data_IF_266031559985
#
_entry.id   IF_266031559985
#
_cell.length_a   1.000
_cell.length_b   1.000
_cell.length_c   1.000
_cell.angle_alpha   90.00
_cell.angle_beta   90.00
_cell.angle_gamma   90.00
#
_symmetry.space_group_name_H-M   'P 1'
#
loop_
_entity.id
_entity.type
_entity.pdbx_description
1 polymer ?
#
# COMPACT_ATOMS: atom_id res chain seq x y z
N UNK A 1 41.24 14.81 -10.13
CA UNK A 1 41.16 13.37 -10.31
C UNK A 1 39.86 12.86 -10.35
N UNK A 2 39.92 11.76 -11.64
CA UNK A 2 38.61 11.16 -12.51
C UNK A 2 37.97 10.55 -11.53
N UNK A 3 36.79 10.43 -10.99
CA UNK A 3 36.15 9.70 -10.20
C UNK A 3 35.54 9.06 -11.22
N UNK A 4 35.84 7.51 -11.69
CA UNK A 4 35.48 6.76 -12.62
C UNK A 4 34.74 5.68 -11.91
N UNK A 5 34.09 5.96 -10.41
CA UNK A 5 32.47 5.45 -10.11
C UNK A 5 31.25 6.25 -9.82
N UNK A 6 30.53 5.70 -11.06
CA UNK A 6 29.02 6.73 -10.60
C UNK A 6 28.82 5.92 -9.25
N UNK A 7 28.91 7.02 -8.58
CA UNK A 7 28.10 6.17 -7.24
C UNK A 7 26.60 5.62 -7.49
N UNK A 8 26.14 4.72 -6.94
CA UNK A 8 25.23 3.81 -7.15
C UNK A 8 24.40 5.02 -5.89
N UNK A 9 22.78 5.06 -6.75
CA UNK A 9 21.75 6.00 -5.96
C UNK A 9 21.54 4.93 -4.84
N UNK A 10 21.49 5.64 -3.55
CA UNK A 10 21.50 5.30 -2.31
C UNK A 10 19.47 4.83 -2.71
N UNK A 11 19.46 3.80 -2.90
CA UNK A 11 17.75 2.99 -3.25
C UNK A 11 17.68 2.69 -1.95
N UNK A 12 16.22 2.72 -1.53
CA UNK A 12 15.57 1.88 -0.34
C UNK A 12 15.10 0.75 -0.88
N UNK A 13 14.94 -0.52 -0.29
CA UNK A 13 13.82 -0.94 -0.29
C UNK A 13 12.61 -0.95 0.22
N UNK A 14 11.72 -1.14 -0.59
CA UNK A 14 10.11 -0.93 -0.16
C UNK A 14 9.64 -2.18 0.09
N UNK A 15 9.29 -2.11 2.12
CA UNK A 15 9.09 -3.60 2.24
C UNK A 15 7.30 -3.41 3.08
N UNK A 16 6.30 -4.12 2.10
CA UNK A 16 5.16 -3.86 2.31
C UNK A 16 4.84 -5.02 3.93
N UNK A 17 4.20 -4.98 4.78
CA UNK A 17 4.51 -5.92 5.82
C UNK A 17 2.82 -5.68 6.05
N UNK A 18 2.45 -6.88 5.58
CA UNK A 18 0.61 -7.02 5.57
C UNK A 18 -0.14 -8.41 6.36
N UNK A 19 -0.64 -8.33 6.64
CA UNK A 19 -1.89 -9.54 7.18
C UNK A 19 -1.28 -11.31 7.32
N UNK A 20 -1.00 -11.40 5.84
CA UNK A 20 -0.81 -12.88 5.24
C UNK A 20 0.77 -12.78 4.88
N UNK A 21 1.52 -11.69 4.24
CA UNK A 21 2.65 -11.91 3.36
C UNK A 21 3.11 -10.83 3.91
N UNK A 22 4.88 -10.82 3.51
CA UNK A 22 5.72 -10.03 3.65
C UNK A 22 6.18 -9.59 2.23
N UNK A 23 6.31 -8.19 1.37
CA UNK A 23 6.59 -8.20 0.05
C UNK A 23 7.47 -7.09 -0.20
N UNK A 24 8.42 -7.42 -0.65
CA UNK A 24 10.17 -6.86 -0.76
C UNK A 24 9.74 -6.06 -2.54
N UNK A 25 10.46 -4.73 -2.38
CA UNK A 25 10.83 -4.46 -3.79
C UNK A 25 11.81 -3.72 -3.76
N UNK A 26 12.52 -3.52 -4.97
CA UNK A 26 13.83 -3.14 -4.92
C UNK A 26 13.59 -2.14 -6.47
N UNK A 27 13.64 -0.99 -6.33
CA UNK A 27 13.73 -0.21 -7.76
C UNK A 27 14.85 0.92 -7.93
N UNK A 28 15.22 0.75 -9.40
CA UNK A 28 16.15 2.17 -9.40
C UNK A 28 15.58 2.91 -10.37
N UNK A 29 16.45 3.90 -10.63
CA UNK A 29 15.98 5.16 -12.07
C UNK A 29 16.71 5.30 -12.86
N UNK A 30 16.74 5.29 -14.07
CA UNK A 30 17.84 5.88 -15.18
C UNK A 30 17.17 6.51 -16.02
N UNK A 31 17.25 8.43 -15.96
CA UNK A 31 16.71 9.46 -17.14
C UNK A 31 15.39 9.43 -16.21
N UNK A 32 14.24 9.31 -16.83
CA UNK A 32 12.99 8.95 -16.66
C UNK A 32 12.04 7.31 -16.61
N UNK A 33 12.61 6.60 -16.83
CA UNK A 33 12.48 4.93 -16.33
C UNK A 33 12.88 4.28 -15.28
N UNK A 34 12.09 3.68 -14.50
CA UNK A 34 12.09 2.72 -13.55
C UNK A 34 12.61 1.19 -14.10
N UNK A 35 12.99 0.95 -13.47
CA UNK A 35 13.48 -0.53 -13.55
C UNK A 35 13.20 -1.43 -12.18
N UNK A 36 12.99 -2.44 -12.11
CA UNK A 36 12.41 -3.67 -10.92
C UNK A 36 14.13 -4.06 -10.70
N UNK A 37 14.89 -4.11 -9.72
CA UNK A 37 15.80 -4.95 -9.82
C UNK A 37 15.60 -6.08 -9.31
N UNK A 38 14.89 -6.27 -7.92
CA UNK A 38 14.70 -7.52 -7.35
C UNK A 38 13.09 -7.19 -6.79
N UNK A 39 12.59 -8.28 -6.12
CA UNK A 39 11.58 -8.47 -5.57
C UNK A 39 11.20 -9.92 -5.15
N UNK A 40 10.49 -10.10 -3.95
CA UNK A 40 10.31 -11.22 -3.53
C UNK A 40 8.99 -10.74 -2.77
N UNK A 41 8.19 -12.24 -2.45
CA UNK A 41 7.01 -12.53 -1.14
C UNK A 41 7.23 -13.69 -0.77
N UNK A 42 6.69 -13.47 0.63
CA UNK A 42 7.26 -14.45 1.34
C UNK A 42 6.23 -14.63 2.59
N UNK A 43 5.08 -15.45 2.73
CA UNK A 43 4.02 -15.86 3.49
C UNK A 43 4.29 -15.43 4.95
N UNK A 44 3.68 -14.85 5.59
CA UNK A 44 3.85 -14.70 7.37
C UNK A 44 2.91 -16.16 7.60
N UNK A 45 3.90 -16.40 9.36
CA UNK A 45 3.15 -17.24 9.73
C UNK A 45 1.34 -16.55 9.82
N UNK A 46 0.66 -17.75 10.16
CA UNK A 46 -0.83 -17.45 10.86
C UNK A 46 -0.68 -16.51 12.35
N UNK A 47 -1.31 -15.38 12.00
CA UNK A 47 -1.49 -14.74 13.16
C UNK A 47 -0.33 -13.56 13.35
N UNK A 48 0.90 -14.25 13.13
CA UNK A 48 2.02 -13.03 13.05
C UNK A 48 1.75 -11.82 12.94
N UNK A 49 0.44 -11.08 12.03
CA UNK A 49 0.61 -9.47 11.70
C UNK A 49 -1.13 -9.58 11.97
N UNK A 50 -1.95 -9.16 12.47
CA UNK A 50 -3.44 -8.93 12.81
C UNK A 50 -3.88 -7.85 12.94
N UNK A 51 -4.36 -7.56 11.59
CA UNK A 51 -4.74 -5.89 11.79
C UNK A 51 -4.21 -4.95 11.59
N UNK A 52 -3.10 -5.22 10.66
CA UNK A 52 -1.74 -4.31 10.72
C UNK A 52 -1.09 -4.15 11.65
N UNK A 53 -0.80 -4.75 12.61
CA UNK A 53 -0.18 -4.86 14.12
C UNK A 53 0.83 -6.23 13.96
N UNK A 54 1.60 -6.08 14.51
CA UNK A 54 2.82 -7.31 14.40
C UNK A 54 2.48 -7.77 15.81
N UNK A 55 1.97 -8.63 15.85
CA UNK A 55 1.70 -9.54 16.98
C UNK A 55 2.73 -10.51 17.31
N UNK A 56 3.45 -11.16 16.54
CA UNK A 56 4.45 -11.80 16.37
C UNK A 56 5.66 -11.48 15.98
N UNK A 57 6.63 -10.67 16.92
CA UNK A 57 7.86 -10.02 16.49
C UNK A 57 8.90 -11.48 15.52
N UNK A 58 8.98 -11.98 16.22
CA UNK A 58 10.23 -13.28 15.75
C UNK A 58 10.08 -13.83 14.29
N UNK A 59 8.75 -14.21 14.33
CA UNK A 59 8.44 -14.60 13.01
C UNK A 59 7.94 -13.91 11.83
N UNK A 60 7.82 -12.59 11.92
CA UNK A 60 7.87 -11.32 11.03
C UNK A 60 9.33 -11.10 10.54
N UNK A 61 10.03 -10.92 11.46
CA UNK A 61 11.85 -10.59 11.44
C UNK A 61 12.26 -12.12 10.56
N UNK A 62 12.14 -13.25 11.04
CA UNK A 62 12.21 -14.26 10.22
C UNK A 62 11.73 -14.40 8.83
N UNK A 63 10.76 -13.89 8.43
CA UNK A 63 10.09 -13.97 7.18
C UNK A 63 10.97 -12.63 6.14
N UNK A 64 10.90 -11.77 7.03
CA UNK A 64 12.15 -10.70 6.89
C UNK A 64 13.32 -11.06 5.86
N UNK A 65 13.70 -11.74 6.84
CA UNK A 65 15.00 -12.49 6.44
C UNK A 65 14.88 -13.37 5.26
N UNK A 66 14.08 -14.46 5.16
CA UNK A 66 13.41 -15.25 4.00
C UNK A 66 13.18 -14.28 2.49
N UNK A 67 12.56 -13.42 2.77
CA UNK A 67 12.31 -12.23 1.47
C UNK A 67 13.46 -11.87 0.74
N UNK A 68 14.48 -11.06 2.10
CA UNK A 68 15.34 -10.67 1.32
C UNK A 68 16.45 -11.84 0.82
N UNK A 69 16.75 -13.03 1.20
CA UNK A 69 17.56 -13.81 0.69
C UNK A 69 16.46 -14.59 -0.61
N UNK A 70 15.46 -14.69 -0.93
CA UNK A 70 15.06 -14.80 -1.97
C UNK A 70 15.01 -13.91 -3.23
N UNK A 71 14.39 -12.35 -2.23
CA UNK A 71 14.84 -11.17 -3.49
C UNK A 71 16.53 -10.83 -3.97
N UNK A 72 17.59 -11.42 -2.80
CA UNK A 72 19.03 -11.55 -3.45
C UNK A 72 19.38 -9.97 -3.64
N UNK A 73 18.29 -9.02 -2.67
CA UNK A 73 19.38 -7.44 -2.90
C UNK A 73 20.42 -7.72 -1.57
N UNK A 74 21.19 -6.81 -2.38
CA UNK A 74 22.23 -6.14 -1.39
C UNK A 74 22.06 -5.36 -0.59
N UNK A 75 20.78 -4.40 -0.64
CA UNK A 75 20.06 -3.29 -0.08
C UNK A 75 20.16 -3.62 1.33
N UNK A 76 19.97 -2.66 2.49
CA UNK A 76 19.98 -3.12 3.81
C UNK A 76 19.20 -1.55 3.96
N UNK A 77 18.78 -1.04 3.82
CA UNK A 77 17.65 0.21 4.02
C UNK A 77 16.54 0.28 3.76
N UNK A 78 15.37 0.26 3.92
CA UNK A 78 13.76 0.19 3.76
C UNK A 78 13.70 0.99 4.33
N UNK A 79 12.45 1.36 3.15
CA UNK A 79 11.00 2.08 3.56
C UNK A 79 10.00 1.12 3.89
N UNK A 80 9.36 1.31 4.96
CA UNK A 80 7.98 0.36 5.45
C UNK A 80 6.91 1.45 5.65
N UNK A 81 5.62 1.10 6.18
CA UNK A 81 4.66 1.68 6.31
C UNK A 81 3.81 1.43 7.28
N UNK A 82 3.25 2.29 7.90
CA UNK A 82 1.92 2.17 8.83
C UNK A 82 0.67 2.40 8.37
N UNK A 83 -0.24 1.88 8.60
CA UNK A 83 -1.90 1.59 7.94
C UNK A 83 -1.93 3.78 8.10
N UNK A 84 -2.88 4.07 7.49
CA UNK A 84 -3.53 4.98 7.06
C UNK A 84 -4.97 5.21 8.46
N UNK A 85 -5.67 3.97 8.97
CA UNK A 85 -6.36 3.87 9.98
C UNK A 85 -5.29 4.12 11.34
N UNK A 86 -4.28 3.85 11.27
CA UNK A 86 -3.31 4.08 12.63
C UNK A 86 -2.68 5.63 12.49
N UNK A 87 -2.94 6.52 11.96
CA UNK A 87 -2.36 7.96 11.52
C UNK A 87 -3.18 8.48 11.45
N UNK A 88 -3.31 9.68 12.38
CA UNK A 88 -4.36 11.12 12.56
C UNK A 88 -3.31 12.08 11.67
N UNK A 89 -3.88 12.53 10.53
CA UNK A 89 -3.54 13.68 9.50
C UNK A 89 -4.00 14.94 9.50
N UNK A 90 -3.47 15.74 9.92
CA UNK A 90 -4.44 17.23 10.34
C UNK A 90 -3.44 18.38 9.56
N UNK A 91 -4.18 19.50 8.35
CA UNK A 91 -3.64 20.33 8.60
C UNK A 91 -3.65 21.20 9.41
N UNK A 92 -2.89 21.90 9.62
CA UNK A 92 -2.96 23.27 10.65
C UNK A 92 -2.29 24.47 10.42
N UNK A 93 -2.65 26.08 10.84
CA UNK A 93 -2.09 27.16 10.48
C UNK A 93 -0.74 27.37 11.13
N UNK A 94 0.45 27.52 11.33
CA UNK A 94 1.40 28.31 12.35
C UNK A 94 2.06 29.57 12.08
N UNK A 95 2.49 30.04 13.05
CA UNK A 95 3.55 31.57 12.72
C UNK A 95 4.20 31.13 11.02
N UNK A 96 4.53 32.23 10.68
CA UNK A 96 5.52 31.68 9.56
C UNK A 96 6.62 32.73 9.69
N UNK A 97 7.70 32.28 8.91
CA UNK A 97 9.32 32.59 9.17
C UNK A 97 10.11 31.81 10.99
N UNK A 98 8.78 30.96 11.39
CA UNK A 98 9.64 29.97 12.25
C UNK A 98 11.15 29.34 12.06
N UNK A 99 12.09 29.04 12.45
CA UNK A 99 12.78 27.87 12.20
C UNK A 99 12.05 26.57 12.58
N UNK A 100 12.57 25.47 11.81
CA UNK A 100 12.12 24.01 11.69
C UNK A 100 12.08 23.59 13.29
N UNK A 101 13.19 24.11 14.14
CA UNK A 101 13.19 23.50 15.46
C UNK A 101 11.78 23.79 16.18
N UNK A 102 11.97 25.49 16.19
CA UNK A 102 10.74 26.11 16.56
C UNK A 102 9.01 25.53 16.58
N UNK A 103 9.29 25.40 15.13
CA UNK A 103 8.00 24.66 14.84
C UNK A 103 7.71 23.98 15.54
N UNK A 104 8.82 22.50 15.39
CA UNK A 104 8.47 21.10 16.11
C UNK A 104 8.36 21.24 17.53
N UNK A 105 9.11 22.22 18.15
CA UNK A 105 8.53 22.81 19.52
C UNK A 105 7.38 23.32 19.86
N UNK A 106 6.85 23.60 18.93
CA UNK A 106 5.50 24.42 18.93
C UNK A 106 4.60 23.61 18.61
N UNK A 107 4.85 22.43 17.61
CA UNK A 107 3.94 21.12 17.12
C UNK A 107 3.46 20.60 18.49
N UNK A 108 4.53 19.75 19.08
CA UNK A 108 4.81 19.05 20.04
C UNK A 108 3.43 20.02 21.03
N UNK A 109 3.63 20.89 21.45
CA UNK A 109 2.86 21.47 22.70
C UNK A 109 1.04 21.71 21.87
N UNK A 110 0.68 22.13 20.96
CA UNK A 110 -0.29 21.81 19.78
C UNK A 110 -0.97 20.69 19.79
N UNK A 111 -0.21 19.78 19.89
CA UNK A 111 -0.47 18.03 18.93
C UNK A 111 -1.53 18.10 20.36
N UNK A 112 -1.08 18.32 21.69
CA UNK A 112 -2.02 17.73 22.80
C UNK A 112 -3.41 18.04 22.70
N UNK A 113 -3.56 19.06 21.94
CA UNK A 113 -5.41 19.23 21.85
C UNK A 113 -6.24 18.64 20.42
N UNK A 114 -5.17 17.67 19.51
CA UNK A 114 -5.53 17.19 18.22
C UNK A 114 -5.21 15.72 18.72
N UNK A 115 -4.42 15.59 19.25
CA UNK A 115 -3.90 13.57 19.35
C UNK A 115 -4.55 12.93 20.89
N UNK A 116 -4.95 12.30 20.91
CA UNK A 116 -6.13 11.35 21.88
C UNK A 116 -5.13 10.76 22.75
N UNK A 117 -3.95 10.87 22.72
CA UNK A 117 -3.35 9.93 23.38
C UNK A 117 -1.56 10.84 23.99
N UNK A 118 -1.21 10.28 25.40
CA UNK A 118 -0.12 10.87 25.71
C UNK A 118 1.41 11.17 24.76
N UNK A 119 1.62 12.54 24.45
CA UNK A 119 2.99 12.97 23.71
C UNK A 119 4.04 12.24 23.81
N UNK A 120 4.23 11.21 25.01
CA UNK A 120 5.46 10.48 25.24
C UNK A 120 5.13 9.46 24.74
N UNK A 121 3.66 9.04 24.31
CA UNK A 121 3.51 7.64 23.17
C UNK A 121 3.30 7.82 21.88
N UNK A 122 3.56 9.16 21.38
CA UNK A 122 3.18 9.74 20.10
C UNK A 122 4.55 10.14 18.99
N UNK A 123 4.88 9.40 17.94
CA UNK A 123 5.53 9.61 16.59
C UNK A 123 4.97 10.90 16.21
N UNK A 124 5.44 12.09 15.71
CA UNK A 124 4.72 13.20 15.00
C UNK A 124 5.89 13.63 13.68
N UNK A 125 5.10 13.67 12.56
CA UNK A 125 6.30 14.20 12.00
C UNK A 125 5.50 15.41 11.04
N UNK A 126 6.08 16.43 10.28
CA UNK A 126 5.36 17.58 9.91
C UNK A 126 5.81 17.60 8.82
N UNK A 127 5.54 18.48 7.86
CA UNK A 127 5.51 19.18 6.55
C UNK A 127 4.39 20.52 6.34
N UNK A 128 6.01 21.47 6.03
CA UNK A 128 5.54 22.84 5.71
C UNK A 128 5.00 22.99 4.19
N UNK A 129 3.36 23.20 3.92
CA UNK A 129 2.56 23.53 2.41
C UNK A 129 2.78 24.07 2.01
N UNK A 130 2.92 25.47 2.80
CA UNK A 130 3.64 27.06 2.14
C UNK A 130 2.90 27.64 2.67
N UNK A 131 2.46 29.26 2.60
CA UNK A 131 1.63 30.30 2.78
C UNK A 131 0.23 30.07 3.37
N UNK A 132 -0.49 30.22 3.97
CA UNK A 132 -1.78 30.31 4.81
C UNK A 132 -2.79 30.74 4.05
N UNK A 133 -3.65 30.23 2.76
CA UNK A 133 -4.63 31.36 1.91
C UNK A 133 -5.42 32.56 2.15
N UNK A 134 -5.46 32.34 3.28
CA UNK A 134 -6.37 33.70 4.17
C UNK A 134 -5.55 34.01 5.20
N UNK A 135 -4.32 34.05 4.98
CA UNK A 135 -3.24 35.33 6.32
C UNK A 135 -1.98 34.76 5.44
N UNK A 136 -1.52 35.51 4.42
CA UNK A 136 0.33 35.43 4.31
C UNK A 136 1.27 35.47 5.58
N UNK A 137 0.98 35.70 6.84
CA UNK A 137 2.10 35.48 7.66
C UNK A 137 1.83 34.08 8.46
N UNK A 138 1.10 33.72 7.68
CA UNK A 138 0.88 32.10 8.27
C UNK A 138 1.55 31.42 7.60
N UNK A 139 1.45 30.14 7.71
CA UNK A 139 1.73 28.71 6.80
C UNK A 139 0.64 27.70 7.36
N UNK A 140 0.66 27.10 6.46
CA UNK A 140 -0.13 25.66 6.54
C UNK A 140 1.10 24.31 6.66
N UNK A 141 0.32 24.02 7.87
CA UNK A 141 1.25 22.59 8.07
C UNK A 141 0.62 21.41 8.32
N UNK A 142 1.37 20.13 7.40
CA UNK A 142 0.87 18.77 7.60
C UNK A 142 1.34 18.33 8.56
N UNK A 143 0.78 17.97 9.67
CA UNK A 143 0.45 17.11 10.67
C UNK A 143 0.33 15.79 10.30
N UNK A 144 1.02 14.55 10.36
CA UNK A 144 0.87 13.31 10.58
C UNK A 144 1.62 12.84 11.99
N UNK A 145 0.22 11.74 12.53
CA UNK A 145 0.83 11.50 14.14
C UNK A 145 0.39 10.05 14.03
N UNK A 146 1.16 9.46 14.80
CA UNK A 146 0.89 7.62 15.11
C UNK A 146 1.51 7.44 16.26
N UNK A 147 0.45 5.95 17.09
CA UNK A 147 1.49 5.79 18.39
C UNK A 147 2.89 5.08 17.86
N UNK A 148 3.98 5.45 18.74
CA UNK A 148 5.30 5.55 18.52
C UNK A 148 5.29 3.51 18.77
N UNK A 149 4.84 3.35 19.13
CA UNK A 149 4.74 1.69 19.13
C UNK A 149 4.53 1.16 17.56
N UNK A 150 4.03 1.66 16.69
CA UNK A 150 3.40 1.42 15.38
C UNK A 150 4.70 1.41 14.72
N UNK A 151 5.57 2.03 14.90
CA UNK A 151 7.08 2.76 14.18
C UNK A 151 7.84 1.65 15.11
N UNK A 152 7.82 1.76 16.30
CA UNK A 152 9.25 0.66 16.92
C UNK A 152 9.02 -0.43 16.54
N UNK A 153 8.05 -1.55 16.38
CA UNK A 153 7.92 -2.24 16.76
C UNK A 153 7.96 -3.15 14.87
N UNK A 154 7.84 -2.25 14.01
CA UNK A 154 8.55 -2.35 12.13
C UNK A 154 9.73 -2.43 12.73
N UNK A 155 10.52 -1.00 13.58
CA UNK A 155 12.06 -1.17 13.28
C UNK A 155 12.92 -2.20 13.83
N UNK A 156 11.87 -2.84 14.69
CA UNK A 156 12.38 -3.81 15.46
C UNK A 156 12.12 -5.53 14.58
N UNK A 157 11.29 -5.45 14.04
CA UNK A 157 11.08 -6.30 12.93
C UNK A 157 12.39 -6.45 12.02
N UNK A 158 12.61 -5.35 11.06
CA UNK A 158 13.12 -4.91 10.17
C UNK A 158 14.57 -5.23 11.10
N UNK A 159 14.74 -4.81 11.90
CA UNK A 159 16.37 -5.15 12.70
C UNK A 159 16.53 -7.00 12.83
N UNK A 160 15.42 -7.23 13.30
CA UNK A 160 15.97 -8.88 13.20
C UNK A 160 16.61 -9.57 11.94
N UNK A 161 16.03 -8.89 10.51
CA UNK A 161 16.46 -9.34 9.63
C UNK A 161 17.73 -8.30 9.20
N UNK A 162 18.24 -7.52 9.52
CA UNK A 162 19.42 -7.18 9.61
C UNK A 162 19.10 -5.85 8.26
N UNK A 163 18.14 -5.08 8.14
CA UNK A 163 17.99 -4.39 7.63
C UNK A 163 17.46 -2.76 8.66
N UNK A 164 17.63 -1.91 8.30
CA UNK A 164 17.18 -0.51 8.96
C UNK A 164 16.17 0.04 8.02
N UNK A 165 15.45 1.11 8.77
CA UNK A 165 14.06 1.57 8.52
C UNK A 165 14.84 2.76 8.13
N UNK A 166 14.78 3.29 7.59
CA UNK A 166 14.97 4.35 6.66
C UNK A 166 13.89 5.75 6.28
N UNK A 167 13.14 4.79 6.02
CA UNK A 167 11.74 5.56 6.47
C UNK A 167 10.45 4.54 6.83
N UNK A 168 9.78 5.59 7.76
CA UNK A 168 8.14 4.70 8.50
C UNK A 168 7.44 5.52 7.26
N UNK A 169 6.57 5.37 6.60
CA UNK A 169 5.76 5.85 5.55
C UNK A 169 3.91 5.78 5.69
N UNK A 170 2.99 6.15 4.94
CA UNK A 170 1.52 5.78 5.61
C UNK A 170 1.32 5.16 4.04
N UNK A 171 0.60 4.31 4.12
CA UNK A 171 0.16 3.39 3.22
C UNK A 171 -0.56 4.32 2.59
N UNK A 172 -1.09 5.47 2.55
CA UNK A 172 -2.11 6.07 1.90
C UNK A 172 -1.10 7.11 0.61
N UNK A 173 0.37 7.40 1.26
CA UNK A 173 1.24 8.24 0.09
C UNK A 173 1.83 6.99 -0.27
N UNK A 174 2.30 5.82 0.16
CA UNK A 174 2.64 4.73 -0.67
C UNK A 174 2.29 4.84 -1.93
N UNK A 175 0.32 4.85 -1.71
CA UNK A 175 -0.63 4.22 -3.21
C UNK A 175 -0.73 5.44 -3.87
N UNK A 176 -0.57 6.69 -3.31
CA UNK A 176 -0.41 7.63 -4.07
C UNK A 176 0.82 7.80 -5.14
N UNK A 177 2.06 7.62 -4.74
CA UNK A 177 3.36 7.70 -5.66
C UNK A 177 2.86 6.21 -6.68
N UNK A 178 2.71 5.23 -6.30
CA UNK A 178 2.68 4.02 -7.27
C UNK A 178 1.45 4.53 -8.36
N UNK A 179 0.03 5.03 -7.75
CA UNK A 179 -0.59 5.47 -8.74
C UNK A 179 -0.44 6.21 -10.06
N UNK A 180 0.25 7.49 -9.75
CA UNK A 180 1.48 7.93 -10.63
C UNK A 180 2.06 7.51 -11.84
N UNK A 181 1.91 6.07 -11.91
CA UNK A 181 2.55 5.20 -12.93
C UNK A 181 1.79 4.47 -13.25
N UNK A 182 0.42 4.78 -13.30
CA UNK A 182 -0.50 3.88 -13.48
C UNK A 182 -1.23 4.99 -15.06
N UNK A 183 -0.96 6.13 -15.10
CA UNK A 183 -0.84 7.13 -15.96
C UNK A 183 -1.31 6.47 -17.73
N UNK A 184 -0.52 5.84 -17.93
CA UNK A 184 -0.64 4.95 -19.43
C UNK A 184 -2.05 4.15 -18.90
N UNK A 185 -2.00 3.25 -18.40
CA UNK A 185 -3.12 2.51 -18.08
C UNK A 185 -4.69 3.36 -18.24
N UNK A 186 -4.59 4.55 -17.27
CA UNK A 186 -6.14 5.39 -17.67
C UNK A 186 -6.22 6.43 -18.95
N UNK A 187 -5.27 6.11 -19.97
CA UNK A 187 -5.54 6.74 -21.11
C UNK A 187 -4.94 8.29 -21.19
N UNK A 188 -3.76 8.75 -20.48
CA UNK A 188 -3.22 9.54 -20.33
C UNK A 188 -3.48 11.13 -19.67
N UNK A 189 -2.81 11.34 -18.59
CA UNK A 189 -2.90 12.71 -17.77
C UNK A 189 -3.80 12.43 -16.43
N UNK A 190 -3.24 12.79 -15.33
CA UNK A 190 -4.06 12.70 -14.23
C UNK A 190 -4.67 13.88 -13.55
N UNK A 191 -4.82 15.09 -14.60
CA UNK A 191 -5.65 16.19 -14.28
C UNK A 191 -7.13 15.97 -14.71
N UNK A 192 -7.75 16.00 -13.08
CA UNK A 192 -9.20 15.99 -13.04
C UNK A 192 -9.88 14.79 -13.25
N UNK A 193 -8.98 13.67 -12.94
CA UNK A 193 -9.21 12.26 -13.04
C UNK A 193 -10.04 11.96 -11.61
N UNK A 194 -10.89 11.50 -11.23
CA UNK A 194 -11.60 11.32 -9.92
C UNK A 194 -11.27 9.55 -9.86
N UNK A 195 -10.14 8.80 -9.09
CA UNK A 195 -10.16 6.99 -9.09
C UNK A 195 -10.83 6.95 -8.15
N UNK A 196 -11.52 5.39 -7.88
CA UNK A 196 -11.19 4.69 -7.00
C UNK A 196 -10.67 3.80 -7.23
N UNK A 197 -9.52 3.54 -6.45
CA UNK A 197 -8.36 2.17 -5.88
C UNK A 197 -9.44 1.38 -5.06
N UNK A 198 -9.32 -0.03 -5.24
CA UNK A 198 -9.59 -0.61 -4.28
C UNK A 198 -8.92 -2.07 -4.40
N UNK A 199 -8.05 -1.55 -2.96
CA UNK A 199 -7.63 -2.79 -2.67
C UNK A 199 -7.87 -4.12 -2.06
N UNK A 200 -8.00 -5.21 -2.60
CA UNK A 200 -8.58 -5.90 -1.95
C UNK A 200 -7.37 -7.13 -1.85
N UNK A 201 -7.31 -7.04 -0.28
CA UNK A 201 -6.01 -8.18 0.32
C UNK A 201 -6.73 -9.51 0.56
N UNK A 202 -5.95 -9.86 1.81
CA UNK A 202 -6.72 -11.42 2.47
C UNK A 202 -7.52 -11.12 3.36
N UNK A 203 -7.64 -9.93 4.55
CA UNK A 203 -8.61 -10.13 5.53
C UNK A 203 -9.34 -8.77 5.28
N UNK A 204 -8.81 -7.68 4.83
CA UNK A 204 -8.93 -6.43 4.39
C UNK A 204 -9.16 -5.86 3.39
N UNK A 205 -10.40 -5.19 3.14
CA UNK A 205 -10.19 -4.19 1.32
C UNK A 205 -10.15 -2.97 1.27
N UNK A 206 -9.40 -2.08 1.25
CA UNK A 206 -9.49 -0.65 1.28
C UNK A 206 -9.98 0.03 0.33
N UNK A 207 -11.11 0.82 0.07
CA UNK A 207 -11.23 2.04 -0.95
C UNK A 207 -10.38 2.74 -0.43
N UNK A 208 -9.76 3.55 -1.49
CA UNK A 208 -9.36 4.90 -1.52
C UNK A 208 -9.42 5.59 -2.74
N UNK A 209 -9.91 6.71 -2.40
CA UNK A 209 -10.73 7.44 -3.63
C UNK A 209 -9.48 8.64 -4.10
N UNK A 210 -8.69 8.81 -5.25
CA UNK A 210 -7.88 9.72 -5.38
C UNK A 210 -8.67 10.61 -6.00
N UNK A 211 -7.88 11.98 -6.32
CA UNK A 211 -8.72 13.24 -6.65
C UNK A 211 -7.54 14.20 -7.82
N UNK A 212 -7.25 14.31 -8.95
CA UNK A 212 -5.71 14.91 -8.82
C UNK A 212 -4.84 14.42 -8.62
N UNK A 213 -4.73 12.91 -8.26
CA UNK A 213 -3.65 12.31 -7.18
C UNK A 213 -3.36 12.62 -6.09
N UNK A 214 -4.37 12.93 -5.29
CA UNK A 214 -4.47 13.44 -3.84
C UNK A 214 -5.48 12.32 -3.38
N UNK A 215 -5.84 11.53 -2.39
CA UNK A 215 -6.54 11.12 -1.74
C UNK A 215 -7.52 11.81 -0.94
N UNK A 216 -8.74 11.69 -1.61
CA UNK A 216 -9.49 12.49 -0.36
C UNK A 216 -10.35 11.84 0.29
N UNK A 217 -10.71 10.30 0.39
CA UNK A 217 -11.38 9.46 0.92
C UNK A 217 -11.10 8.19 0.88
N UNK A 218 -10.95 7.54 2.50
CA UNK A 218 -10.36 6.63 2.20
C UNK A 218 -11.52 5.66 3.65
N UNK A 219 -11.63 3.73 3.33
CA UNK A 219 -12.34 3.35 4.30
C UNK A 219 -11.69 2.16 3.99
N UNK A 220 -11.79 1.31 5.56
CA UNK A 220 -11.28 -0.40 5.28
C UNK A 220 -12.50 -0.77 5.44
N UNK A 221 -12.98 -2.29 5.45
CA UNK A 221 -13.60 -3.52 5.89
C UNK A 221 -12.92 -4.55 6.14
N UNK A 222 -13.63 -5.22 6.68
CA UNK A 222 -13.22 -6.63 7.65
C UNK A 222 -13.77 -7.66 6.02
N UNK A 223 -13.19 -7.68 5.11
CA UNK A 223 -13.54 -8.23 4.16
C UNK A 223 -12.48 -8.78 3.11
N UNK A 224 -12.33 -9.69 2.66
CA UNK A 224 -10.88 -9.94 1.59
C UNK A 224 -10.96 -11.40 1.39
N UNK A 225 -9.75 -12.46 0.63
CA UNK A 225 -9.48 -12.97 -0.31
C UNK A 225 -9.69 -14.38 0.81
N UNK A 226 -9.38 -14.07 2.03
CA UNK A 226 -9.20 -15.45 3.14
C UNK A 226 -10.54 -15.82 2.86
N UNK A 227 -11.43 -15.56 2.56
CA UNK A 227 -13.32 -15.62 2.79
C UNK A 227 -13.08 -16.81 1.74
N UNK A 228 -12.47 -16.46 0.49
CA UNK A 228 -12.68 -17.48 -0.37
C UNK A 228 -11.59 -18.64 -0.46
N UNK A 229 -10.58 -18.23 0.31
CA UNK A 229 -9.35 -19.34 0.62
C UNK A 229 -10.16 -20.35 1.64
N UNK A 230 -10.58 -19.85 3.18
CA UNK A 230 -11.44 -20.57 3.76
C UNK A 230 -12.60 -21.54 3.09
N UNK A 231 -13.52 -21.07 2.07
CA UNK A 231 -14.57 -21.70 0.94
C UNK A 231 -14.21 -22.81 0.66
N UNK A 232 -13.16 -22.80 -0.27
CA UNK A 232 -11.76 -23.85 -0.92
C UNK A 232 -11.93 -24.64 0.88
N UNK A 233 -11.11 -24.53 1.76
CA UNK A 233 -11.01 -25.80 2.40
C UNK A 233 -12.07 -26.31 2.49
N UNK A 234 -12.75 -25.53 3.80
CA UNK A 234 -14.20 -26.21 3.74
C UNK A 234 -15.07 -27.31 2.77
N UNK A 235 -14.96 -26.87 1.77
CA UNK A 235 -15.74 -27.55 0.18
C UNK A 235 -14.78 -28.88 0.10
N UNK A 236 -13.79 -28.55 -0.48
CA UNK A 236 -12.50 -29.66 -0.48
C UNK A 236 -11.74 -30.06 0.10
N UNK A 237 -11.95 -30.17 1.83
CA UNK A 237 -11.11 -30.65 2.74
C UNK A 237 -9.41 -30.06 2.67
N UNK A 238 -9.16 -29.29 1.89
CA UNK A 238 -7.59 -28.96 1.83
C UNK A 238 -7.13 -28.15 2.80
N UNK A 239 -5.83 -28.13 3.01
CA UNK A 239 -5.12 -27.31 3.80
C UNK A 239 -5.08 -25.75 3.08
N UNK A 240 -4.49 -24.79 4.42
CA UNK A 240 -4.84 -23.04 4.13
C UNK A 240 -3.40 -22.90 2.94
N UNK A 241 -2.42 -23.65 3.10
CA UNK A 241 -1.86 -23.42 2.11
C UNK A 241 -1.87 -24.64 0.64
N UNK A 242 -2.51 -25.48 0.38
CA UNK A 242 -3.34 -26.24 -0.25
C UNK A 242 -4.25 -25.28 -1.72
N UNK A 243 -5.27 -24.84 -0.39
CA UNK A 243 -6.45 -23.73 -0.67
C UNK A 243 -5.59 -22.76 -1.58
N UNK A 244 -4.98 -22.15 -0.77
CA UNK A 244 -4.38 -20.77 -1.64
C UNK A 244 -3.34 -21.39 -3.01
N UNK A 245 -2.59 -22.22 -2.95
CA UNK A 245 -2.46 -22.55 -3.92
C UNK A 245 -2.71 -22.92 -5.15
N UNK A 246 -4.16 -23.79 -5.09
CA UNK A 246 -5.34 -24.07 -6.12
C UNK A 246 -6.00 -22.37 -5.94
N UNK A 247 -6.51 -21.72 -5.53
CA UNK A 247 -6.82 -20.48 -5.54
C UNK A 247 -6.14 -19.54 -7.08
N UNK A 248 -5.02 -19.73 -7.01
CA UNK A 248 -3.40 -19.20 -7.82
C UNK A 248 -3.85 -20.11 -9.57
N UNK A 249 -3.92 -21.58 -8.78
CA UNK A 249 -3.20 -22.59 -9.57
C UNK A 249 -4.66 -23.09 -10.84
N UNK A 250 -5.39 -23.29 -9.90
CA UNK A 250 -6.33 -23.99 -10.52
C UNK A 250 -6.36 -25.51 -9.95
N UNK A 251 -6.85 -26.53 -10.49
CA UNK A 251 -7.38 -27.68 -10.39
C UNK A 251 -8.07 -28.11 -9.28
N UNK A 252 -9.20 -27.28 -9.00
CA UNK A 252 -10.21 -27.66 -8.23
C UNK A 252 -11.35 -28.06 -9.03
N UNK A 253 -11.78 -29.28 -8.32
CA UNK A 253 -12.97 -30.03 -8.70
C UNK A 253 -14.51 -28.83 -9.98
N UNK A 254 -14.74 -29.57 -10.75
CA UNK A 254 -15.76 -28.65 -11.72
C UNK A 254 -17.12 -27.55 -11.14
N UNK A 255 -17.21 -28.03 -9.70
CA UNK A 255 -18.13 -27.24 -9.08
C UNK A 255 -17.53 -25.54 -8.41
N UNK A 256 -16.31 -25.83 -8.61
CA UNK A 256 -15.90 -24.44 -7.68
C UNK A 256 -16.12 -23.56 -8.45
N UNK A 257 -16.49 -22.94 -9.44
CA UNK A 257 -16.77 -21.72 -10.56
C UNK A 257 -18.51 -21.47 -10.14
N UNK A 258 -19.14 -22.35 -10.35
CA UNK A 258 -20.25 -22.05 -9.66
C UNK A 258 -20.46 -21.58 -8.05
N UNK A 259 -20.19 -22.66 -7.91
CA UNK A 259 -20.81 -22.90 -6.03
C UNK A 259 -19.51 -22.28 -5.12
N UNK A 260 -18.71 -21.62 -5.68
CA UNK A 260 -17.25 -21.32 -4.63
C UNK A 260 -16.82 -19.75 -5.28
N UNK A 261 -16.61 -19.72 -6.50
CA UNK A 261 -15.94 -18.89 -6.79
C UNK A 261 -17.02 -17.67 -7.29
N UNK A 262 -17.85 -17.85 -7.98
CA UNK A 262 -19.04 -17.04 -8.67
C UNK A 262 -19.48 -16.07 -7.69
N UNK A 263 -20.07 -17.00 -6.15
CA UNK A 263 -20.54 -15.81 -4.43
C UNK A 263 -19.89 -15.13 -4.50
N UNK A 264 -18.82 -15.42 -4.24
CA UNK A 264 -17.33 -14.66 -3.81
C UNK A 264 -16.75 -13.75 -4.56
N UNK A 265 -16.91 -13.83 -5.72
CA UNK A 265 -17.12 -12.78 -7.19
C UNK A 265 -18.31 -11.86 -6.80
N UNK A 266 -19.68 -12.36 -6.77
CA UNK A 266 -20.54 -11.23 -6.17
C UNK A 266 -20.31 -10.77 -5.32
N UNK A 267 -19.88 -10.90 -3.74
CA UNK A 267 -19.68 -10.66 -2.83
C UNK A 267 -18.66 -9.36 -2.42
N UNK A 268 -17.57 -9.38 -3.63
CA UNK A 268 -16.93 -8.31 -3.73
C UNK A 268 -17.54 -7.79 -4.61
N UNK A 269 -18.40 -7.82 -5.72
CA UNK A 269 -19.26 -6.45 -6.13
C UNK A 269 -19.76 -5.77 -4.72
N UNK A 270 -20.89 -6.62 -4.44
CA UNK A 270 -21.46 -5.55 -3.44
C UNK A 270 -20.60 -5.06 -1.79
N UNK A 271 -19.60 -5.44 -2.18
CA UNK A 271 -18.48 -4.58 -1.27
C UNK A 271 -17.92 -3.59 -2.02
N UNK A 272 -17.53 -3.60 -3.37
CA UNK A 272 -17.08 -2.26 -3.83
C UNK A 272 -18.56 -1.35 -3.78
N UNK A 273 -19.75 -1.86 -4.21
CA UNK A 273 -20.41 -1.12 -4.49
C UNK A 273 -20.62 -0.45 -3.24
N UNK A 274 -21.32 -0.83 -2.14
CA UNK A 274 -21.39 -0.14 -0.62
C UNK A 274 -20.39 0.80 -0.70
N UNK A 275 -19.20 -0.14 -0.83
CA UNK A 275 -18.16 1.48 -0.21
C UNK A 275 -18.51 2.68 -1.07
N UNK A 276 -18.33 2.93 -2.62
CA UNK A 276 -18.77 3.91 -3.52
C UNK A 276 -19.91 4.37 -2.80
N UNK A 277 -20.87 3.57 -2.98
CA UNK A 277 -22.20 4.39 -1.99
C UNK A 277 -21.82 5.33 -1.20
N UNK A 278 -21.38 4.63 0.05
CA UNK A 278 -20.42 5.62 1.53
C UNK A 278 -20.03 6.52 0.74
N UNK A 279 -19.27 7.01 -0.19
CA UNK A 279 -18.27 7.98 -0.44
C UNK A 279 -18.95 8.83 -0.99
N UNK A 280 -19.60 8.34 -2.18
CA UNK A 280 -20.66 9.63 -2.71
C UNK A 280 -21.60 9.92 -1.67
N UNK A 281 -22.30 9.44 -0.31
CA UNK A 281 -22.95 10.11 0.51
C UNK A 281 -22.25 11.25 1.53
N UNK A 282 -20.81 11.15 1.58
CA UNK A 282 -19.94 11.47 2.76
C UNK A 282 -19.63 12.95 1.95
N UNK A 283 -19.40 12.78 0.21
CA UNK A 283 -18.80 13.74 -0.34
C UNK A 283 -19.95 14.52 -1.20
N UNK A 284 -18.67 15.85 -2.35
CA UNK A 284 -19.40 16.41 -3.22
C UNK A 284 -19.52 15.36 -4.41
N UNK A 285 -18.61 14.30 -4.49
CA UNK A 285 -19.01 13.83 -5.85
C UNK A 285 -19.99 12.65 -5.71
N UNK A 286 -20.51 12.50 -7.43
CA UNK A 286 -21.47 11.22 -7.28
C UNK A 286 -21.22 10.45 -7.81
N UNK A 287 -20.43 10.69 -8.65
CA UNK A 287 -19.32 9.33 -10.05
C UNK A 287 -18.00 9.30 -9.46
N UNK A 288 -17.28 8.25 -10.26
CA UNK A 288 -15.97 8.39 -10.32
C UNK A 288 -15.45 7.90 -11.38
N UNK A 289 -14.41 8.67 -12.31
CA UNK A 289 -13.94 8.28 -13.61
C UNK A 289 -13.60 6.31 -14.20
N UNK A 290 -12.78 5.73 -12.76
CA UNK A 290 -12.17 4.58 -13.02
C UNK A 290 -12.58 4.06 -11.34
N UNK A 291 -12.36 2.65 -11.96
CA UNK A 291 -12.16 1.69 -10.51
C UNK A 291 -10.73 1.38 -10.50
N UNK A 292 -9.95 1.12 -9.82
CA UNK A 292 -8.94 0.39 -10.31
C UNK A 292 -8.28 -0.97 -9.31
N UNK A 293 -8.95 -2.01 -9.49
CA UNK A 293 -8.51 -2.93 -8.55
C UNK A 293 -7.06 -3.44 -8.53
N UNK A 294 -6.96 -3.25 -7.14
CA UNK A 294 -5.90 -3.21 -6.32
C UNK A 294 -5.03 -4.62 -5.13
N UNK A 295 -3.99 -5.51 -5.09
CA UNK A 295 -4.03 -6.35 -4.01
C UNK A 295 -4.34 -7.55 -4.98
N UNK A 296 -3.92 -8.52 -4.08
CA UNK A 296 -3.77 -9.98 -4.35
C UNK A 296 -5.47 -10.26 -5.30
N UNK A 297 -6.50 -10.18 -4.52
CA UNK A 297 -7.43 -10.66 -4.88
C UNK A 297 -8.11 -10.21 -6.25
N UNK A 298 -7.41 -8.54 -6.69
CA UNK A 298 -7.87 -8.44 -7.92
C UNK A 298 -6.85 -8.87 -9.33
N UNK A 299 -6.19 -10.35 -8.92
CA UNK A 299 -5.61 -11.23 -10.03
C UNK A 299 -6.66 -12.05 -10.46
N UNK A 300 -8.14 -12.23 -9.88
CA UNK A 300 -9.21 -13.02 -9.86
C UNK A 300 -9.42 -13.09 -11.48
N UNK A 301 -9.33 -14.02 -11.98
CA UNK A 301 -10.17 -13.52 -13.68
C UNK A 301 -11.22 -13.49 -13.66
N UNK A 302 -11.08 -12.31 -14.74
CA UNK A 302 -12.91 -11.29 -14.59
C UNK A 302 -13.48 -11.00 -13.63
N UNK A 303 -12.76 -10.84 -12.91
CA UNK A 303 -13.31 -9.90 -11.90
C UNK A 303 -13.48 -8.55 -11.96
N UNK A 304 -12.52 -7.77 -12.68
CA UNK A 304 -12.39 -6.67 -13.56
C UNK A 304 -13.95 -6.57 -13.75
N UNK A 305 -14.16 -6.92 -15.11
CA UNK A 305 -15.45 -7.21 -16.10
C UNK A 305 -16.32 -7.30 -15.05
N UNK A 306 -16.47 -8.01 -14.22
CA UNK A 306 -17.97 -8.39 -13.59
C UNK A 306 -18.04 -7.01 -12.83
N UNK A 307 -16.96 -6.59 -11.91
CA UNK A 307 -17.26 -5.11 -11.31
C UNK A 307 -17.70 -4.04 -12.30
N UNK A 308 -16.83 -3.86 -13.41
CA UNK A 308 -17.44 -2.75 -14.16
C UNK A 308 -18.77 -2.75 -14.92
N UNK A 309 -19.55 -3.94 -15.27
CA UNK A 309 -20.84 -4.26 -15.67
C UNK A 309 -21.47 -4.42 -14.87
N UNK A 310 -21.16 -4.42 -13.30
CA UNK A 310 -22.50 -4.38 -12.30
C UNK A 310 -22.22 -2.83 -11.71
N UNK A 311 -21.36 -2.19 -11.94
CA UNK A 311 -21.09 -1.13 -11.19
C UNK A 311 -21.00 0.21 -12.52
N UNK A 312 -21.09 0.00 -13.75
CA UNK A 312 -21.07 0.61 -14.56
C UNK A 312 -20.11 1.87 -14.87
N UNK A 313 -18.81 1.83 -13.96
CA UNK A 313 -17.63 2.84 -14.11
C UNK A 313 -16.21 1.38 -14.55
N UNK A 314 -16.02 2.08 -15.63
CA UNK A 314 -14.55 1.77 -16.77
C UNK A 314 -13.58 1.16 -15.04
N UNK A 315 -13.05 -0.48 -15.39
CA UNK A 315 -12.34 -0.90 -14.07
C UNK A 315 -11.43 -1.67 -14.75
N UNK A 316 -10.46 -1.24 -13.94
CA UNK A 316 -8.92 -1.72 -14.60
C UNK A 316 -8.35 -2.84 -13.42
N UNK A 317 -7.49 -3.78 -13.71
CA UNK A 317 -6.56 -4.18 -12.48
C UNK A 317 -5.31 -3.32 -12.68
N UNK A 318 -4.69 -3.01 -11.08
CA UNK A 318 -3.32 -1.78 -11.21
C UNK A 318 -2.48 -2.82 -11.27
N UNK A 319 -1.57 -2.19 -12.74
CA UNK A 319 -0.10 -2.80 -12.85
C UNK A 319 0.51 -1.59 -12.45
N UNK A 320 1.68 -1.40 -11.57
CA UNK A 320 2.60 -0.49 -11.11
C UNK A 320 3.50 -0.23 -12.48
N UNK A 321 4.19 -1.60 -12.48
CA UNK A 321 5.31 -2.02 -13.56
C UNK A 321 5.35 -2.34 -15.32
N UNK A 322 4.06 -1.31 -16.00
CA UNK A 322 3.68 -1.65 -16.81
C UNK A 322 4.85 -1.31 -17.69
N UNK A 323 5.51 0.09 -17.86
CA UNK A 323 6.96 0.93 -18.21
C UNK A 323 8.03 0.29 -17.52
N UNK A 324 8.34 0.07 -16.90
CA UNK A 324 9.52 -0.29 -15.97
C UNK A 324 10.21 -1.30 -16.84
N UNK A 325 11.61 -1.54 -16.70
CA UNK A 325 12.56 -2.44 -17.26
C UNK A 325 12.77 -3.19 -16.34
N UNK A 326 12.95 -4.45 -16.35
CA UNK A 326 13.59 -5.69 -15.57
C UNK A 326 14.59 -6.23 -15.68
N UNK A 327 15.39 -6.21 -14.71
CA UNK A 327 15.97 -7.05 -14.21
C UNK A 327 16.17 -8.57 -14.04
N UNK A 328 17.47 -8.77 -15.25
CA UNK A 328 17.62 -10.92 -15.64
C UNK A 328 17.33 -11.42 -14.83
N UNK A 329 17.26 -11.24 -13.83
CA UNK A 329 16.80 -11.96 -11.85
C UNK A 329 15.57 -11.89 -11.85
N UNK A 330 14.56 -11.64 -12.44
CA UNK A 330 13.76 -10.72 -12.35
C UNK A 330 12.17 -11.40 -12.94
N UNK A 331 11.51 -13.08 -12.50
CA UNK A 331 10.68 -13.60 -13.37
C UNK A 331 9.45 -12.74 -13.58
N UNK A 332 9.52 -12.08 -14.93
CA UNK A 332 8.45 -11.54 -15.74
C UNK A 332 7.09 -12.25 -15.46
N UNK A 333 6.69 -13.18 -15.54
CA UNK A 333 5.31 -13.75 -15.08
C UNK A 333 4.87 -14.00 -13.92
N UNK A 334 5.75 -13.92 -12.95
CA UNK A 334 5.31 -14.03 -11.34
C UNK A 334 4.85 -12.61 -10.91
N UNK A 335 5.65 -11.62 -11.46
CA UNK A 335 5.80 -10.20 -11.43
C UNK A 335 4.25 -9.85 -11.86
N UNK A 336 4.03 -10.02 -12.92
CA UNK A 336 2.67 -10.22 -13.47
C UNK A 336 1.40 -10.69 -12.62
N UNK A 337 2.09 -11.48 -12.39
CA UNK A 337 0.94 -12.24 -11.33
C UNK A 337 0.62 -11.30 -9.96
N UNK A 338 1.94 -11.39 -9.12
CA UNK A 338 1.36 -10.47 -7.81
C UNK A 338 1.34 -8.98 -8.49
N UNK A 339 1.60 -8.37 -9.58
CA UNK A 339 1.88 -6.91 -9.78
C UNK A 339 0.41 -5.80 -9.03
N UNK A 340 -0.59 -6.55 -8.87
CA UNK A 340 -1.71 -5.60 -8.12
C UNK A 340 -1.48 -5.34 -6.61
N UNK A 341 -0.76 -6.53 -5.86
CA UNK A 341 -0.30 -6.97 -4.58
C UNK A 341 0.92 -6.26 -4.31
N UNK A 342 1.71 -5.50 -5.21
CA UNK A 342 2.14 -4.67 -5.08
C UNK A 342 2.79 -3.16 -4.92
N UNK A 343 1.13 -2.72 -5.13
CA UNK A 343 1.29 -1.74 -5.00
C UNK A 343 1.63 -0.19 -4.05
N UNK A 344 1.54 -0.94 -2.75
CA UNK A 344 2.67 -0.84 -1.78
C UNK A 344 3.66 -0.65 -1.89
N UNK A 345 4.03 -2.03 -1.76
CA UNK A 345 5.79 -2.28 -1.73
C UNK A 345 6.42 -0.64 -2.80
N UNK A 346 5.96 -0.65 -4.23
CA UNK A 346 6.37 0.04 -5.22
C UNK A 346 6.16 1.38 -4.73
N UNK A 347 5.08 2.17 -4.26
CA UNK A 347 4.70 2.97 -3.21
C UNK A 347 6.17 3.54 -2.56
N UNK A 348 6.38 2.41 -1.44
CA UNK A 348 7.50 2.33 -0.79
C UNK A 348 8.82 2.62 -1.26
N UNK A 349 8.86 1.65 -2.32
CA UNK A 349 10.50 1.47 -3.32
C UNK A 349 10.57 2.69 -3.50
N UNK A 350 9.39 3.72 -4.02
CA UNK A 350 10.07 5.18 -4.58
C UNK A 350 10.10 5.87 -4.07
N UNK A 351 9.92 5.76 -2.92
CA UNK A 351 10.88 7.24 -1.59
C UNK A 351 12.31 7.28 -1.55
N UNK A 352 12.76 6.17 -2.69
CA UNK A 352 14.03 6.86 -3.24
C UNK A 352 14.40 7.57 -4.08
N UNK A 353 13.53 8.27 -4.70
CA UNK A 353 13.47 8.93 -5.81
C UNK A 353 12.61 10.90 -5.61
N UNK A 354 12.49 10.35 -4.23
CA UNK A 354 11.41 11.70 -4.12
C UNK A 354 12.64 12.90 -3.61
#
# INVERSE_FOLDING_TARGET
>A
MLGLFTKKANTLLGIDISSTSVKLLELSRSGSRYKVEAYAVEPLPPNAVVEKNIAELEGVGQALSRVLAKAKSGVKTAAVAVAGSAVITKTIEMEAGLSEEDLENQLKIEADQYIPYPLEEVAIDFEVQGPAPRNPERVEVLLAACRKENVEVREAALALAGLTAKVVDVEAYALERAYALLEAQLGGGHDDLTVAVVDIGATMTTLSVLHNGRTIYTREQLFGGKQLTEEIQRRYGLSVEEAGLAKKQGGLPDDYDSEVLQPFKEAVVQQVSRSLQFFFAAGQYNDVDYILLAGGTASIPDLDRLIQQKIGTQTLVANPFADMALSSKVNAGALASDAPALMIACGLAMRSFD
#
